data_IF_803520026073
#
_entry.id   IF_803520026073
#
_cell.length_a   1.000
_cell.length_b   1.000
_cell.length_c   1.000
_cell.angle_alpha   90.00
_cell.angle_beta   90.00
_cell.angle_gamma   90.00
#
_symmetry.space_group_name_H-M   'P 1'
#
loop_
_entity.id
_entity.type
_entity.pdbx_description
1 polymer ?
#
# COMPACT_ATOMS: atom_id res chain seq x y z
N UNK A 1 -4.64 21.18 0.87
CA UNK A 1 -4.79 21.22 -0.61
C UNK A 1 -4.27 19.47 -0.86
N UNK A 2 -5.09 18.75 -0.82
CA UNK A 2 -5.30 17.55 -1.28
C UNK A 2 -4.54 16.85 -2.44
N UNK A 3 -3.39 16.08 -2.52
CA UNK A 3 -2.63 15.56 -3.11
C UNK A 3 -3.40 14.03 -3.51
N UNK A 4 -3.66 14.02 -4.85
CA UNK A 4 -4.32 12.35 -5.10
C UNK A 4 -3.49 12.46 -6.14
N UNK A 5 -2.77 11.08 -5.58
CA UNK A 5 -2.12 10.08 -6.62
C UNK A 5 -2.83 9.96 -7.44
N UNK A 6 -1.98 10.10 -8.87
CA UNK A 6 -2.76 9.73 -10.02
C UNK A 6 -3.29 8.07 -9.51
N UNK A 7 -4.02 7.84 -10.32
CA UNK A 7 -5.16 6.74 -10.37
C UNK A 7 -4.44 5.47 -11.17
N UNK A 8 -3.10 6.09 -11.29
CA UNK A 8 -2.55 4.72 -12.45
C UNK A 8 -0.88 4.24 -10.96
N UNK A 9 -0.85 5.67 -10.69
CA UNK A 9 0.39 5.08 -9.43
C UNK A 9 -0.59 4.31 -8.31
N UNK A 10 -1.51 4.72 -7.80
CA UNK A 10 -2.61 4.07 -6.40
C UNK A 10 -2.89 2.62 -6.64
N UNK A 11 -3.05 2.49 -8.32
CA UNK A 11 -3.52 1.03 -8.51
C UNK A 11 -2.00 0.42 -8.53
N UNK A 12 -1.08 0.41 -9.16
CA UNK A 12 0.44 -0.25 -8.37
C UNK A 12 0.76 -0.03 -7.57
N UNK A 13 0.45 0.65 -6.68
CA UNK A 13 0.82 0.62 -5.64
C UNK A 13 0.12 0.08 -4.40
N UNK A 14 -1.12 -0.05 -4.35
CA UNK A 14 -1.97 -1.10 -3.83
C UNK A 14 -2.00 -2.43 -4.29
N UNK A 15 -1.17 -2.70 -6.24
CA UNK A 15 -1.24 -4.23 -6.19
C UNK A 15 -0.23 -4.57 -5.42
N UNK A 16 0.86 -3.87 -5.39
CA UNK A 16 2.62 -4.25 -4.67
C UNK A 16 2.78 -4.16 -3.16
N UNK A 17 1.85 -3.17 -2.39
CA UNK A 17 1.93 -3.37 -1.03
C UNK A 17 0.63 -3.40 -0.36
N UNK A 18 -0.25 -3.48 -1.04
CA UNK A 18 -1.63 -3.69 -0.42
C UNK A 18 -2.07 -5.31 -0.28
N UNK A 19 -1.00 -5.72 -0.72
CA UNK A 19 -1.16 -7.62 -0.52
C UNK A 19 -0.92 -8.18 0.82
N UNK A 20 -2.29 -8.62 1.82
CA UNK A 20 -2.11 -8.87 3.15
C UNK A 20 -1.71 -10.11 3.08
N UNK A 21 -1.22 -11.11 1.99
CA UNK A 21 -0.60 -11.94 2.39
C UNK A 21 1.19 -11.69 2.39
N UNK A 22 1.30 -10.76 2.08
CA UNK A 22 2.94 -10.16 1.99
C UNK A 22 3.13 -8.77 2.32
N UNK A 23 2.74 -8.79 3.98
CA UNK A 23 2.32 -7.25 5.21
C UNK A 23 4.46 -6.71 4.78
N UNK A 24 5.88 -7.62 4.85
CA UNK A 24 6.66 -7.14 4.84
C UNK A 24 7.37 -6.48 3.80
N UNK A 25 6.60 -6.43 2.88
CA UNK A 25 6.79 -5.63 1.68
C UNK A 25 6.06 -3.87 2.09
N UNK A 26 5.00 -4.32 2.54
CA UNK A 26 4.79 -2.38 2.89
C UNK A 26 5.66 -1.97 4.28
N UNK A 27 5.65 -3.04 5.36
CA UNK A 27 6.73 -2.84 6.72
C UNK A 27 8.18 -2.59 6.34
N UNK A 28 8.74 -3.23 5.53
CA UNK A 28 10.13 -2.81 4.50
C UNK A 28 10.14 -1.49 4.01
N UNK A 29 9.04 -1.12 3.38
CA UNK A 29 8.90 -0.11 2.30
C UNK A 29 8.60 1.27 3.43
N UNK A 30 7.51 0.80 4.55
CA UNK A 30 7.57 2.25 5.12
C UNK A 30 8.57 2.52 6.71
N UNK A 31 9.51 1.32 7.37
CA UNK A 31 10.85 1.31 7.37
C UNK A 31 11.98 2.37 6.85
N UNK A 32 11.75 2.17 5.68
CA UNK A 32 12.92 2.87 4.71
C UNK A 32 12.63 4.02 4.71
N UNK A 33 11.63 4.68 4.43
CA UNK A 33 10.95 6.20 4.08
C UNK A 33 10.43 6.67 5.72
N UNK A 34 10.07 5.75 6.87
CA UNK A 34 9.73 6.89 8.21
C UNK A 34 11.24 6.41 8.63
N UNK A 35 12.23 7.70 8.92
CA UNK A 35 13.04 7.69 9.36
C UNK A 35 12.83 8.01 10.97
N UNK A 36 11.90 7.15 11.35
CA UNK A 36 11.56 6.68 12.71
C UNK A 36 12.53 6.09 13.80
N UNK A 37 12.64 6.25 15.02
CA UNK A 37 13.68 5.52 15.95
C UNK A 37 13.12 3.97 16.10
N UNK A 38 12.12 3.86 15.95
CA UNK A 38 11.16 2.77 16.56
C UNK A 38 10.95 1.88 15.23
N UNK A 39 10.88 0.99 14.86
CA UNK A 39 10.88 -0.14 13.48
C UNK A 39 9.31 -0.79 13.60
N UNK A 40 8.90 -0.50 12.26
CA UNK A 40 7.20 -1.16 12.26
C UNK A 40 7.44 -2.73 12.80
N UNK A 41 6.88 -3.15 13.29
CA UNK A 41 6.83 -4.65 13.32
C UNK A 41 5.64 -5.58 12.80
N UNK A 42 4.43 -4.79 12.66
CA UNK A 42 3.06 -5.45 12.08
C UNK A 42 2.36 -4.43 11.30
N UNK A 43 1.58 -4.44 10.21
CA UNK A 43 0.61 -3.95 9.97
C UNK A 43 -0.15 -4.66 9.41
N UNK A 44 -1.57 -3.66 9.43
CA UNK A 44 -2.66 -4.10 9.09
C UNK A 44 -3.50 -3.07 8.09
N UNK A 45 -3.96 -3.92 6.78
CA UNK A 45 -4.54 -3.37 5.86
C UNK A 45 -5.84 -3.07 5.87
N UNK A 46 -6.23 -1.86 6.46
CA UNK A 46 -8.24 -1.64 6.76
C UNK A 46 -8.68 -1.22 5.94
N UNK A 47 -8.16 -0.89 4.85
CA UNK A 47 -9.18 -0.98 3.85
C UNK A 47 -8.63 -1.12 2.20
N UNK A 48 -9.47 -2.10 1.85
CA UNK A 48 -9.14 -3.47 0.82
C UNK A 48 -9.84 -2.97 -0.20
N UNK A 49 -10.64 -1.73 -0.52
CA UNK A 49 -11.05 -0.80 -2.01
C UNK A 49 -9.65 -0.85 -2.78
N UNK A 50 -9.34 -2.22 -3.25
CA UNK A 50 -8.84 -2.59 -4.23
C UNK A 50 -10.31 -2.48 -4.94
N UNK A 51 -11.02 -1.74 -5.67
CA UNK A 51 -11.99 -1.58 -6.52
C UNK A 51 -11.40 -2.53 -7.39
N UNK A 52 -12.49 -3.74 -7.58
CA UNK A 52 -12.28 -4.82 -8.47
C UNK A 52 -13.29 -3.58 -9.85
N UNK A 53 -12.11 -3.24 -10.30
CA UNK A 53 -12.02 -3.16 -11.98
C UNK A 53 -11.75 -4.61 -12.58
N UNK A 54 -12.71 -5.21 -12.20
CA UNK A 54 -12.99 -6.38 -13.31
C UNK A 54 -12.42 -5.55 -14.31
N UNK A 55 -11.53 -5.97 -15.00
CA UNK A 55 -11.44 -5.72 -16.80
C UNK A 55 -12.39 -6.78 -17.40
N UNK A 56 -13.60 -5.75 -17.59
CA UNK A 56 -14.56 -6.27 -18.80
C UNK A 56 -13.70 -6.85 -19.94
N UNK A 57 -13.03 -7.72 -20.58
CA UNK A 57 -13.00 -7.61 -21.70
C UNK A 57 -14.12 -7.33 -23.00
#
# INVERSE_FOLDING_TARGET
MTYLLSPKVDFVFKRIFGNEKHPDILISFLNAVMKSKDSIESVEIRNSDIDKISIQD
#
